data_IF_544085109589
#
_entry.id   IF_544085109589
#
_cell.length_a   1.000
_cell.length_b   1.000
_cell.length_c   1.000
_cell.angle_alpha   90.00
_cell.angle_beta   90.00
_cell.angle_gamma   90.00
#
_symmetry.space_group_name_H-M   'P 1'
#
loop_
_entity.id
_entity.type
_entity.pdbx_description
1 polymer ?
#
# COMPACT_ATOMS: atom_id res chain seq x y z
N UNK A 1 -7.24 7.98 -21.76
CA UNK A 1 -6.05 7.76 -21.85
C UNK A 1 -5.54 6.81 -22.80
N UNK A 2 -4.67 6.83 -23.15
CA UNK A 2 -3.53 6.37 -24.16
C UNK A 2 -2.73 5.06 -23.98
N UNK A 3 -2.24 4.09 -24.73
CA UNK A 3 -1.80 3.06 -24.71
C UNK A 3 -0.31 3.26 -24.44
N UNK A 4 0.29 3.68 -25.02
CA UNK A 4 1.73 4.25 -23.88
C UNK A 4 1.70 4.96 -22.91
N UNK A 5 0.57 5.05 -22.13
CA UNK A 5 0.63 5.34 -20.49
C UNK A 5 0.17 3.79 -19.78
N UNK A 6 -0.68 3.45 -20.41
CA UNK A 6 -1.17 1.82 -20.02
C UNK A 6 0.05 1.00 -19.73
N UNK A 7 0.81 0.62 -20.77
CA UNK A 7 1.87 0.59 -20.89
C UNK A 7 3.31 0.72 -19.91
N UNK A 8 3.04 2.21 -19.60
CA UNK A 8 4.14 2.75 -18.85
C UNK A 8 3.58 2.55 -16.91
N UNK A 9 2.78 2.30 -17.08
CA UNK A 9 1.84 1.69 -15.62
C UNK A 9 2.47 0.43 -15.41
N UNK A 10 2.02 -0.44 -16.30
CA UNK A 10 2.61 -1.88 -16.14
C UNK A 10 3.76 -1.76 -16.31
N UNK A 11 4.67 -1.29 -16.50
CA UNK A 11 6.19 -1.26 -15.88
C UNK A 11 6.76 -0.48 -15.07
N UNK A 12 5.97 0.21 -14.43
CA UNK A 12 6.11 0.82 -13.08
C UNK A 12 6.04 0.35 -11.71
N UNK A 13 7.40 -0.38 -11.35
CA UNK A 13 7.51 -1.48 -9.97
C UNK A 13 6.92 -1.01 -9.23
N UNK A 14 7.72 0.47 -9.00
CA UNK A 14 7.38 1.40 -7.76
C UNK A 14 5.96 1.74 -7.88
N UNK A 15 4.99 2.06 -8.69
CA UNK A 15 3.58 2.02 -8.09
C UNK A 15 2.48 1.04 -7.79
N UNK A 16 3.34 -0.43 -8.77
CA UNK A 16 2.68 -1.56 -8.41
C UNK A 16 3.39 -2.43 -7.04
N UNK A 17 4.43 -1.89 -6.13
CA UNK A 17 5.04 -2.53 -5.20
C UNK A 17 3.96 -1.52 -4.01
N UNK A 18 3.82 -0.28 -4.40
CA UNK A 18 3.14 0.57 -3.35
C UNK A 18 1.88 0.47 -3.33
N UNK A 19 0.89 -0.09 -4.28
CA UNK A 19 -0.70 -0.70 -4.50
C UNK A 19 -0.61 -2.38 -3.81
N UNK A 20 0.14 -2.47 -4.41
CA UNK A 20 0.66 -4.51 -3.57
C UNK A 20 0.69 -3.95 -1.82
N UNK A 21 1.36 -3.30 -1.47
CA UNK A 21 1.22 -2.90 -0.03
C UNK A 21 0.05 -2.16 0.64
N UNK A 22 -0.15 -1.27 -0.32
CA UNK A 22 -1.53 -0.86 0.46
C UNK A 22 -2.74 -2.22 0.27
N UNK A 23 -2.69 -3.10 -0.72
CA UNK A 23 -3.68 -3.96 -1.38
C UNK A 23 -3.70 -5.06 0.14
N UNK A 24 -2.62 -5.11 0.57
CA UNK A 24 -1.63 -6.74 1.71
C UNK A 24 -2.80 -5.61 3.17
N UNK A 25 -2.41 -4.48 3.40
CA UNK A 25 -2.94 -4.17 4.75
C UNK A 25 -4.65 -3.74 4.58
N UNK A 26 -5.05 -3.94 3.41
CA UNK A 26 -6.91 -4.28 3.34
C UNK A 26 -6.92 -5.60 3.36
N UNK A 27 -5.83 -6.63 3.68
CA UNK A 27 -6.53 -8.04 3.68
C UNK A 27 -6.74 -8.78 2.40
N UNK A 28 -5.96 -8.08 1.32
CA UNK A 28 -6.43 -8.93 0.00
C UNK A 28 -5.00 -9.96 -0.34
N UNK A 29 -5.16 -11.13 -0.19
CA UNK A 29 -4.20 -12.30 -0.63
C UNK A 29 -3.60 -12.22 -1.87
N UNK A 30 -2.25 -12.01 -2.06
CA UNK A 30 -1.32 -11.94 -3.10
C UNK A 30 -1.25 -10.46 -3.47
N UNK A 31 -1.20 -9.30 -2.50
CA UNK A 31 -1.51 -7.96 -2.36
C UNK A 31 -0.81 -7.47 -3.97
N UNK A 32 0.72 -8.05 -4.01
CA UNK A 32 1.14 -7.65 -4.92
C UNK A 32 0.88 -8.19 -6.54
N UNK A 33 0.66 -9.46 -6.66
CA UNK A 33 -0.30 -10.05 -8.11
C UNK A 33 -1.31 -9.36 -8.11
N UNK A 34 -2.30 -9.21 -7.28
CA UNK A 34 -3.60 -8.54 -7.35
C UNK A 34 -3.05 -6.99 -8.15
N UNK A 35 -2.42 -6.10 -7.23
CA UNK A 35 -1.95 -5.25 -7.83
C UNK A 35 -1.07 -5.22 -9.20
N UNK A 36 -0.53 -5.70 -9.77
CA UNK A 36 0.20 -6.01 -11.19
C UNK A 36 -0.85 -6.47 -11.83
N UNK A 37 -2.05 -7.05 -11.48
CA UNK A 37 -2.99 -7.39 -12.13
C UNK A 37 -4.15 -6.01 -12.79
N UNK A 38 -4.47 -5.57 -11.31
CA UNK A 38 -4.94 -3.92 -11.15
C UNK A 38 -4.44 -2.64 -11.66
N UNK A 39 -3.20 -2.29 -11.98
CA UNK A 39 -2.65 -1.52 -12.00
C UNK A 39 -3.09 -0.45 -12.76
N UNK A 40 -3.77 -1.15 -14.21
CA UNK A 40 -4.41 0.17 -15.32
C UNK A 40 -5.13 0.46 -14.78
N UNK A 41 -6.22 -0.23 -13.92
CA UNK A 41 -7.74 0.41 -13.12
C UNK A 41 -7.77 1.05 -12.24
N UNK A 42 -6.59 1.92 -11.85
CA UNK A 42 -6.28 2.74 -10.77
C UNK A 42 -7.08 3.96 -11.74
N UNK A 43 -6.95 4.14 -12.91
CA UNK A 43 -6.82 5.27 -14.26
C UNK A 43 -8.58 5.72 -13.91
N UNK A 44 -9.57 4.41 -13.72
CA UNK A 44 -10.96 4.35 -13.47
C UNK A 44 -11.07 5.41 -12.15
N UNK A 45 -10.42 5.79 -10.89
CA UNK A 45 -10.47 6.49 -9.78
C UNK A 45 -10.12 8.46 -10.73
N UNK A 46 -10.84 9.02 -10.36
CA UNK A 46 -10.86 10.79 -10.75
C UNK A 46 -9.75 11.54 -10.04
N UNK A 47 -8.85 11.62 -11.01
CA UNK A 47 -7.48 12.64 -10.73
C UNK A 47 -6.57 11.71 -10.82
N UNK A 48 -6.54 10.37 -11.47
CA UNK A 48 -4.91 9.36 -11.20
C UNK A 48 -4.31 9.61 -12.26
N UNK A 49 -5.11 10.16 -13.73
CA UNK A 49 -4.49 10.29 -15.04
C UNK A 49 -3.73 11.58 -15.00
N UNK A 50 -4.00 12.61 -14.32
CA UNK A 50 -3.83 13.88 -14.34
C UNK A 50 -2.32 14.14 -13.46
N UNK A 51 -2.60 13.29 -11.98
CA UNK A 51 -1.57 13.04 -11.20
C UNK A 51 -0.17 12.67 -11.56
N UNK A 52 -0.83 10.84 -12.21
CA UNK A 52 0.49 10.11 -13.10
C UNK A 52 1.22 11.18 -13.90
N UNK A 53 0.45 11.60 -14.72
CA UNK A 53 1.11 12.75 -15.97
C UNK A 53 1.87 13.89 -15.19
N UNK A 54 1.06 14.35 -13.84
CA UNK A 54 2.10 15.42 -13.41
C UNK A 54 3.38 14.61 -12.99
N UNK A 55 3.07 13.35 -12.37
CA UNK A 55 4.25 12.46 -11.93
C UNK A 55 5.83 12.84 -12.67
N UNK A 56 5.02 12.52 -14.05
CA UNK A 56 6.47 12.58 -15.55
C UNK A 56 7.16 13.78 -15.94
N UNK A 57 6.77 14.86 -15.57
CA UNK A 57 7.53 16.13 -15.40
C UNK A 57 8.88 15.95 -14.40
N UNK A 58 10.29 16.20 -15.42
CA UNK A 58 11.40 16.33 -15.02
C UNK A 58 11.58 16.43 -13.56
N UNK A 59 11.71 16.96 -12.41
CA UNK A 59 12.05 17.32 -11.33
C UNK A 59 13.25 17.92 -11.51
N UNK A 60 13.35 19.51 -10.67
CA UNK A 60 14.11 20.39 -11.02
C UNK A 60 14.90 20.01 -10.33
N UNK A 61 16.12 19.57 -10.67
CA UNK A 61 17.32 18.65 -9.66
C UNK A 61 17.78 17.35 -10.02
N UNK A 62 17.14 16.82 -11.25
CA UNK A 62 17.74 15.63 -11.10
C UNK A 62 18.56 15.75 -12.67
N UNK A 63 19.97 15.73 -12.79
CA UNK A 63 20.14 16.04 -14.12
C UNK A 63 20.26 14.74 -14.66
N UNK A 64 20.75 13.26 -14.29
CA UNK A 64 20.41 11.82 -15.15
C UNK A 64 19.05 11.66 -15.29
N UNK A 65 18.03 12.26 -14.99
CA UNK A 65 16.61 11.30 -15.37
C UNK A 65 16.50 9.75 -15.30
N UNK A 66 17.64 9.51 -14.22
CA UNK A 66 17.20 7.86 -13.79
C UNK A 66 16.11 7.71 -12.87
N UNK A 67 15.61 8.62 -12.34
CA UNK A 67 14.79 8.61 -11.17
C UNK A 67 13.32 8.59 -12.05
N UNK A 68 13.26 7.85 -12.84
CA UNK A 68 12.43 7.75 -14.37
C UNK A 68 11.06 6.99 -13.84
N UNK A 69 10.86 6.64 -12.52
CA UNK A 69 9.11 5.94 -12.48
C UNK A 69 8.23 6.92 -12.13
N UNK A 70 7.21 7.12 -12.89
CA UNK A 70 5.86 8.44 -12.34
C UNK A 70 5.32 7.84 -11.37
N UNK A 71 5.51 6.54 -10.53
CA UNK A 71 4.78 5.74 -9.79
C UNK A 71 5.76 5.98 -7.95
N UNK A 72 6.59 6.73 -8.35
CA UNK A 72 7.68 6.90 -7.53
C UNK A 72 7.78 7.71 -6.78
N UNK A 73 6.89 9.34 -7.00
CA UNK A 73 6.84 10.52 -6.57
C UNK A 73 5.84 10.61 -5.16
N UNK A 74 6.19 10.44 -3.99
CA UNK A 74 5.13 10.56 -3.09
C UNK A 74 4.54 11.83 -3.02
N UNK A 75 5.47 13.25 -3.37
CA UNK A 75 4.51 14.27 -3.35
C UNK A 75 3.50 14.73 -4.20
N UNK A 76 3.43 13.58 -5.43
CA UNK A 76 2.49 14.07 -6.50
C UNK A 76 1.15 12.50 -6.51
N UNK A 77 1.95 11.61 -6.36
CA UNK A 77 1.15 10.42 -6.29
C UNK A 77 1.24 9.22 -4.33
N UNK A 78 0.24 10.31 -3.99
CA UNK A 78 0.37 10.11 -2.33
C UNK A 78 -0.10 8.33 -2.31
N UNK A 79 0.23 8.09 -1.10
CA UNK A 79 -0.56 6.74 -0.04
C UNK A 79 -1.62 7.18 0.10
N UNK A 80 -2.30 8.10 0.27
CA UNK A 80 -3.70 8.07 0.69
C UNK A 80 -4.78 7.96 -0.75
N UNK A 81 -3.65 8.81 -2.19
CA UNK A 81 -4.47 7.97 -3.08
C UNK A 81 -4.71 6.71 -3.78
N UNK A 82 -3.38 6.10 -3.18
CA UNK A 82 -3.46 4.77 -3.96
C UNK A 82 -4.23 4.11 -2.80
N UNK A 83 -3.99 4.29 -1.26
CA UNK A 83 -5.21 3.30 -0.92
C UNK A 83 -6.48 3.95 -0.86
N UNK A 84 -7.24 5.02 -1.45
CA UNK A 84 -8.28 5.35 -1.75
C UNK A 84 -8.80 4.18 -3.14
N UNK A 85 -7.62 4.26 -3.93
CA UNK A 85 -8.02 3.58 -5.59
C UNK A 85 -7.90 2.26 -4.93
N UNK A 86 -7.31 1.61 -4.27
CA UNK A 86 -7.24 0.38 -4.11
C UNK A 86 -8.40 -0.36 -3.16
N UNK A 87 -9.20 0.45 -2.43
CA UNK A 87 -10.42 0.23 -1.86
C UNK A 87 -11.33 0.49 -2.55
N UNK A 88 -11.77 1.37 -3.69
CA UNK A 88 -12.42 1.38 -4.77
C UNK A 88 -12.67 -0.08 -5.50
N UNK A 89 -11.08 -0.33 -5.88
CA UNK A 89 -10.62 -1.76 -6.61
C UNK A 89 -11.14 -2.85 -6.18
N UNK A 90 -11.34 -2.69 -4.50
CA UNK A 90 -11.16 -4.31 -4.03
C UNK A 90 -12.83 -4.22 -3.69
N UNK A 91 -13.33 -3.19 -4.02
CA UNK A 91 -15.14 -3.57 -3.76
C UNK A 91 -15.12 -3.31 -2.10
N UNK A 92 -14.39 -3.36 -1.71
CA UNK A 92 -13.99 -2.69 -0.06
C UNK A 92 -14.89 -1.50 0.15
N UNK A 93 -16.45 -1.97 0.28
CA UNK A 93 -17.23 -0.87 0.99
C UNK A 93 -17.21 -1.17 2.21
N UNK A 94 -16.93 -0.18 3.15
CA UNK A 94 -17.07 -0.21 4.52
C UNK A 94 -18.84 -0.57 4.58
N UNK A 95 -18.79 -1.99 4.77
CA UNK A 95 -20.31 -2.26 5.27
C UNK A 95 -20.37 -1.81 6.42
N UNK A 96 -21.12 -0.66 6.68
CA UNK A 96 -21.75 -0.32 7.72
C UNK A 96 -22.63 -1.75 7.89
N UNK A 97 -22.58 -1.99 9.53
CA UNK A 97 -23.10 -2.98 10.01
C UNK A 97 -24.72 -2.79 9.51
N UNK A 98 -24.98 -4.19 8.81
CA UNK A 98 -26.41 -4.68 8.12
C UNK A 98 -26.68 -4.88 9.64
N UNK A 99 -28.20 -4.10 10.20
CA UNK A 99 -28.51 -4.02 11.19
C UNK A 99 -29.26 -5.69 11.24
N UNK A 100 -28.38 -6.42 12.40
CA UNK A 100 -28.77 -7.10 13.37
C UNK A 100 -30.37 -7.94 12.37
N UNK A 101 -31.10 -8.69 11.53
CA UNK A 101 -32.48 -9.20 11.70
C UNK A 101 -32.35 -9.71 12.85
N UNK A 102 -33.96 -7.98 12.86
CA UNK A 102 -34.92 -8.24 14.19
C UNK A 102 -35.50 -9.69 14.41
N UNK A 103 -35.09 -10.71 15.27
CA UNK A 103 -35.57 -11.80 15.56
C UNK A 103 -36.99 -11.65 15.48
N UNK A 104 -37.30 -12.42 14.34
CA UNK A 104 -38.48 -12.97 14.37
C UNK A 104 -39.18 -12.65 15.38
N UNK A 105 -40.71 -12.85 15.29
CA UNK A 105 -41.15 -12.42 16.67
C UNK A 105 -41.76 -13.94 16.65
N UNK A 106 -41.30 -14.34 17.91
CA UNK A 106 -41.47 -15.98 18.28
C UNK A 106 -42.94 -16.24 17.82
N UNK A 107 -43.75 -17.42 17.47
CA UNK A 107 -44.80 -17.75 17.02
C UNK A 107 -45.44 -17.68 18.59
N UNK A 108 -46.25 -16.89 18.57
CA UNK A 108 -47.27 -16.98 20.14
C UNK A 108 -47.18 -18.38 20.50
N UNK A 109 -47.14 -18.87 21.86
CA UNK A 109 -47.79 -20.47 22.09
C UNK A 109 -49.12 -20.41 21.98
N UNK A 110 -49.37 -21.10 21.17
CA UNK A 110 -50.53 -21.68 20.85
C UNK A 110 -51.12 -22.51 22.57
N UNK A 111 -52.03 -21.54 23.14
CA UNK A 111 -52.69 -22.44 24.55
C UNK A 111 -53.24 -23.21 23.92
N UNK A 112 -52.54 -24.19 24.00
CA UNK A 112 -53.42 -25.90 24.17
C UNK A 112 -53.12 -26.08 25.71
N UNK A 113 -54.70 -25.99 26.27
CA UNK A 113 -54.55 -26.62 27.69
C UNK A 113 -54.49 -27.78 27.69
N UNK A 114 -53.38 -28.50 28.01
CA UNK A 114 -53.03 -30.01 28.82
C UNK A 114 -52.63 -29.51 29.49
N UNK A 115 -52.54 -29.91 30.95
CA UNK A 115 -51.29 -30.18 32.11
C UNK A 115 -50.32 -31.19 31.74
N UNK A 116 -48.89 -30.82 31.87
CA UNK A 116 -47.85 -31.53 31.79
C UNK A 116 -46.80 -31.31 33.38
N UNK A 117 -46.76 -31.63 34.44
CA UNK A 117 -46.26 -31.28 35.78
C UNK A 117 -44.79 -31.50 35.23
N UNK A 118 -44.64 -29.84 36.33
CA UNK A 118 -43.15 -29.62 36.87
C UNK A 118 -42.07 -30.63 36.60
N UNK A 119 -41.09 -30.56 35.72
CA UNK A 119 -39.98 -31.35 35.54
C UNK A 119 -38.95 -30.00 34.56
N UNK A 120 -37.89 -29.51 35.29
CA UNK A 120 -37.09 -28.25 35.41
C UNK A 120 -36.47 -28.90 33.92
N UNK A 121 -36.11 -27.68 32.90
CA UNK A 121 -35.29 -27.49 31.94
C UNK A 121 -34.43 -26.33 32.83
N UNK A 122 -33.07 -25.68 32.51
CA UNK A 122 -32.53 -26.00 31.58
C UNK A 122 -31.01 -25.86 32.24
N UNK A 123 -30.10 -26.16 32.47
CA UNK A 123 -28.91 -26.51 32.72
C UNK A 123 -28.63 -25.88 31.49
N UNK A 124 -28.62 -24.46 30.86
CA UNK A 124 -27.85 -23.89 29.94
C UNK A 124 -26.44 -23.90 30.39
N UNK A 125 -25.65 -24.55 29.03
CA UNK A 125 -24.00 -24.04 29.89
C UNK A 125 -23.65 -23.05 29.96
N UNK A 126 -22.84 -22.24 30.97
CA UNK A 126 -22.21 -20.81 30.99
C UNK A 126 -21.28 -20.77 29.81
N UNK A 127 -21.33 -19.60 29.09
CA UNK A 127 -20.72 -19.68 27.97
C UNK A 127 -19.48 -18.80 28.40
N UNK A 128 -18.12 -20.27 28.31
CA UNK A 128 -16.90 -20.22 28.07
C UNK A 128 -16.31 -18.81 27.86
N UNK A 129 -15.45 -18.48 29.07
CA UNK A 129 -14.66 -17.38 29.18
C UNK A 129 -13.86 -17.07 27.76
N UNK A 130 -13.92 -16.32 27.16
CA UNK A 130 -12.81 -15.63 25.98
C UNK A 130 -11.60 -15.92 26.25
N UNK A 131 -10.47 -16.32 25.45
CA UNK A 131 -9.30 -16.48 25.44
C UNK A 131 -8.93 -14.64 25.31
N UNK A 132 -7.81 -15.24 26.90
CA UNK A 132 -7.36 -13.81 27.37
C UNK A 132 -6.13 -12.95 25.57
N UNK A 133 -6.22 -11.70 25.53
CA UNK A 133 -5.35 -11.65 24.22
C UNK A 133 -3.60 -12.29 24.73
N UNK A 134 -3.34 -12.96 23.76
CA UNK A 134 -1.63 -13.16 23.98
C UNK A 134 -0.84 -12.29 23.84
N UNK A 135 0.24 -11.75 24.40
CA UNK A 135 0.89 -10.88 25.00
C UNK A 135 1.94 -10.41 23.61
N UNK A 136 1.83 -8.86 23.42
CA UNK A 136 2.58 -8.85 21.71
C UNK A 136 3.81 -8.88 21.96
N UNK A 137 4.37 -9.31 20.91
CA UNK A 137 6.14 -9.80 20.88
C UNK A 137 7.18 -8.51 21.78
N UNK A 138 7.94 -8.65 22.14
CA UNK A 138 8.65 -7.91 22.40
C UNK A 138 9.33 -7.01 21.40
N UNK A 139 10.02 -6.01 21.21
CA UNK A 139 10.79 -5.17 20.04
C UNK A 139 11.98 -5.82 19.81
N UNK A 140 12.20 -6.11 18.72
CA UNK A 140 13.67 -6.77 18.11
C UNK A 140 14.78 -5.25 18.21
N UNK A 141 15.49 -6.00 18.72
CA UNK A 141 16.98 -5.07 18.91
C UNK A 141 17.38 -4.15 17.56
N UNK A 142 17.47 -2.88 17.64
CA UNK A 142 18.26 -2.01 16.52
C UNK A 142 19.30 -2.61 16.58
N UNK A 143 19.60 -2.71 14.79
CA UNK A 143 20.98 -2.88 14.14
C UNK A 143 22.22 -2.07 14.81
N UNK A 144 23.28 -2.93 14.78
CA UNK A 144 24.03 -1.85 15.24
C UNK A 144 24.81 -0.99 13.71
N UNK A 145 25.00 0.04 13.98
CA UNK A 145 25.75 0.60 13.14
C UNK A 145 26.66 0.21 12.32
N UNK A 146 26.62 0.50 10.62
CA UNK A 146 27.40 0.10 9.67
C UNK A 146 28.78 0.88 10.13
N UNK A 147 30.17 0.20 9.89
CA UNK A 147 31.50 1.00 9.54
C UNK A 147 31.31 1.89 8.87
N UNK A 148 32.33 2.66 9.31
CA UNK A 148 32.37 4.07 8.12
C UNK A 148 33.24 3.66 7.42
N UNK A 149 32.85 4.13 6.01
CA UNK A 149 33.82 4.27 4.87
C UNK A 149 35.55 4.89 4.93
N UNK A 150 36.23 3.82 5.18
CA UNK A 150 37.72 4.88 4.37
C UNK A 150 37.89 5.20 3.69
N UNK A 151 38.09 6.40 3.54
CA UNK A 151 38.59 7.14 2.46
C UNK A 151 40.00 7.01 2.36
N UNK A 152 40.56 6.54 1.14
CA UNK A 152 41.75 6.45 0.86
C UNK A 152 42.30 7.97 0.62
N UNK A 153 43.44 7.86 1.49
CA UNK A 153 43.84 9.64 1.35
C UNK A 153 44.42 9.79 -0.39
N UNK A 154 44.20 10.77 -1.27
CA UNK A 154 44.79 10.76 -2.30
C UNK A 154 46.84 10.98 -2.08
N UNK A 155 47.10 10.01 -2.34
CA UNK A 155 48.90 9.86 -2.78
C UNK A 155 48.79 11.00 -3.56
N UNK A 156 50.19 11.56 -3.74
CA UNK A 156 50.32 13.35 -4.23
C UNK A 156 50.14 12.76 -6.00
N UNK A 157 49.97 14.24 -6.43
CA UNK A 157 51.37 14.79 -7.02
C UNK A 157 50.52 16.53 -7.64
N UNK A 158 49.81 17.70 -6.59
CA UNK A 158 49.29 18.73 -8.13
C UNK A 158 49.96 19.65 -8.55
N UNK A 159 50.96 18.68 -9.65
CA UNK A 159 52.00 18.91 -10.70
C UNK A 159 52.04 18.82 -12.21
N UNK A 160 50.60 18.08 -12.36
CA UNK A 160 50.68 18.00 -13.80
C UNK A 160 48.89 17.53 -14.30
N UNK A 161 48.60 18.89 -14.78
CA UNK A 161 47.57 19.85 -15.48
C UNK A 161 48.17 20.31 -16.38
N UNK A 162 48.79 19.47 -17.77
CA UNK A 162 48.86 20.58 -19.12
C UNK A 162 47.74 21.55 -19.07
N UNK A 163 48.19 22.65 -19.42
CA UNK A 163 47.43 23.77 -19.99
C UNK A 163 46.73 23.87 -20.83
N UNK A 164 45.40 24.89 -21.09
CA UNK A 164 44.62 24.53 -22.61
C UNK A 164 45.14 25.10 -23.44
N UNK A 165 45.74 24.17 -24.59
CA UNK A 165 46.33 24.61 -26.02
C UNK A 165 45.61 25.91 -26.18
N UNK A 166 46.00 26.73 -26.18
CA UNK A 166 45.33 28.33 -27.12
C UNK A 166 45.37 27.96 -28.33
N UNK A 167 44.29 27.70 -29.41
CA UNK A 167 44.63 28.13 -30.57
C UNK A 167 45.19 29.14 -31.28
N UNK A 168 46.66 29.02 -31.73
CA UNK A 168 47.30 30.50 -32.12
C UNK A 168 46.36 30.73 -33.19
N UNK A 169 45.87 31.74 -33.67
CA UNK A 169 45.67 32.23 -35.34
C UNK A 169 46.42 33.14 -35.14
N UNK A 170 46.95 32.46 -36.35
CA UNK A 170 48.04 32.77 -37.79
C UNK A 170 47.05 33.68 -39.02
N UNK A 171 47.27 34.67 -39.42
CA UNK A 171 46.88 35.81 -40.38
C UNK A 171 47.47 35.24 -41.80
#
# INVERSE_FOLDING_TARGET
MNYFTQSQMRNDHFLIDRAGMCAATLGIADGLQWAARRIIDLVVTPGWVEAYMAAGGRPEGDPAGLTLTLGARPDVITDAMILEAVRRLAGIREVEPEPLPEPEPEPAPQDDGESIPDMAPDSLPEPEPEPEPEPEPEPEPEPEPEPEPMIPEPDGDPGDFPAPDTPSLTE
#
